data_IF_244005624240
#
_entry.id   IF_244005624240
#
_cell.length_a   1.000
_cell.length_b   1.000
_cell.length_c   1.000
_cell.angle_alpha   90.00
_cell.angle_beta   90.00
_cell.angle_gamma   90.00
#
_symmetry.space_group_name_H-M   'P 1'
#
loop_
_entity.id
_entity.type
_entity.pdbx_description
1 polymer ?
#
# COMPACT_ATOMS: atom_id res chain seq x y z
N UNK A 1 43.22 43.08 3.63
CA UNK A 1 42.86 42.00 2.85
C UNK A 1 42.12 41.30 3.82
N UNK A 2 41.00 41.17 3.78
CA UNK A 2 40.05 40.63 4.20
C UNK A 2 40.07 38.86 3.61
N UNK A 3 39.50 37.33 4.20
CA UNK A 3 40.02 36.14 3.53
C UNK A 3 38.21 36.55 2.93
N UNK A 4 37.56 35.59 1.77
CA UNK A 4 36.42 35.22 1.62
C UNK A 4 36.18 34.23 2.44
N UNK A 5 34.71 33.61 3.43
CA UNK A 5 34.40 32.84 3.85
C UNK A 5 34.20 31.71 2.99
N UNK A 6 34.27 30.70 3.66
CA UNK A 6 33.76 29.39 2.67
C UNK A 6 32.84 28.90 2.98
N UNK A 7 32.12 29.18 1.67
CA UNK A 7 31.32 28.41 1.63
C UNK A 7 31.04 26.98 1.82
N UNK A 8 29.86 26.34 2.85
CA UNK A 8 29.90 24.91 3.20
C UNK A 8 29.00 24.46 1.71
N UNK A 9 29.58 23.91 0.97
CA UNK A 9 29.20 22.60 0.53
C UNK A 9 27.58 22.06 1.12
N UNK A 10 26.82 22.18 1.21
CA UNK A 10 25.81 20.98 1.28
C UNK A 10 25.69 19.94 -0.03
N UNK A 11 26.13 18.67 0.24
CA UNK A 11 26.50 17.53 -1.03
C UNK A 11 24.52 17.32 -1.03
N UNK A 12 24.44 16.33 -1.78
CA UNK A 12 22.90 16.52 -2.45
C UNK A 12 22.21 15.81 -1.77
N UNK A 13 20.62 16.12 -1.25
CA UNK A 13 19.64 15.48 -0.31
C UNK A 13 18.84 14.52 -0.98
N UNK A 14 19.33 13.57 -2.27
CA UNK A 14 18.66 12.68 -3.05
C UNK A 14 18.70 11.46 -2.40
N UNK A 15 18.02 11.23 -1.39
CA UNK A 15 17.76 9.47 -1.03
C UNK A 15 16.52 9.49 0.56
N UNK A 16 15.56 9.98 0.37
CA UNK A 16 14.42 9.86 0.83
C UNK A 16 13.86 9.17 0.20
N UNK A 17 13.39 9.52 -1.76
CA UNK A 17 12.29 9.05 -2.51
C UNK A 17 12.93 7.47 -2.78
N UNK A 18 13.60 7.45 -3.19
CA UNK A 18 14.72 5.67 -3.83
C UNK A 18 14.33 4.74 -2.75
N UNK A 19 14.34 5.36 -1.10
CA UNK A 19 14.22 4.07 -0.25
C UNK A 19 12.87 3.74 -0.12
N UNK A 20 12.22 4.74 -0.12
CA UNK A 20 10.46 4.72 -0.80
C UNK A 20 9.93 4.06 -1.15
N UNK A 21 10.67 4.37 -2.70
CA UNK A 21 10.51 3.24 -3.74
C UNK A 21 10.19 2.07 -3.39
N UNK A 22 11.68 1.37 -3.15
CA UNK A 22 11.87 0.08 -2.90
C UNK A 22 11.30 -0.13 -1.88
N UNK A 23 10.64 0.33 -0.70
CA UNK A 23 10.13 -0.29 0.39
C UNK A 23 8.60 -0.70 0.21
N UNK A 24 8.16 0.73 -1.20
CA UNK A 24 6.67 0.37 -1.66
C UNK A 24 6.78 -1.18 -2.92
N UNK A 25 7.99 -0.77 -3.31
CA UNK A 25 8.31 -2.04 -4.22
C UNK A 25 7.67 -3.39 -3.93
N UNK A 26 7.78 -3.90 -2.68
CA UNK A 26 7.96 -5.17 -1.95
C UNK A 26 6.20 -5.68 -2.07
N UNK A 27 5.58 -4.47 -1.99
CA UNK A 27 4.04 -5.00 -1.90
C UNK A 27 3.40 -5.27 -3.29
N UNK A 28 4.19 -5.36 -4.46
CA UNK A 28 4.28 -6.01 -5.63
C UNK A 28 3.64 -7.43 -5.94
N UNK A 29 2.68 -7.96 -6.49
CA UNK A 29 2.41 -8.91 -6.33
C UNK A 29 0.67 -9.28 -6.21
N UNK A 30 0.78 -10.35 -5.75
CA UNK A 30 -0.89 -11.25 -5.32
C UNK A 30 -0.93 -11.68 -4.00
N UNK A 31 -1.97 -10.65 -3.45
CA UNK A 31 -2.51 -11.48 -1.91
C UNK A 31 -3.47 -12.02 -1.92
N UNK A 32 -3.88 -13.05 -1.31
CA UNK A 32 -4.89 -13.61 -0.99
C UNK A 32 -5.69 -13.80 0.42
N UNK A 33 -6.63 -13.45 0.94
CA UNK A 33 -6.98 -13.75 2.38
C UNK A 33 -7.55 -15.31 2.24
N UNK A 34 -6.86 -15.88 3.08
CA UNK A 34 -7.05 -17.63 3.52
C UNK A 34 -7.97 -17.88 3.48
N UNK A 35 -8.76 -17.34 4.36
CA UNK A 35 -10.59 -17.53 5.12
C UNK A 35 -11.44 -17.60 3.28
N UNK A 36 -11.19 -17.00 2.73
CA UNK A 36 -12.45 -16.54 1.40
C UNK A 36 -11.55 -16.88 -0.30
N UNK A 37 -10.45 -16.84 -0.01
CA UNK A 37 -9.81 -16.94 -1.23
C UNK A 37 -9.72 -15.44 -2.11
N UNK A 38 -10.05 -14.42 -1.37
CA UNK A 38 -10.53 -13.01 -1.97
C UNK A 38 -9.13 -12.51 -2.53
N UNK A 39 -8.52 -11.54 -3.47
CA UNK A 39 -7.16 -11.60 -3.76
C UNK A 39 -7.22 -9.66 -4.04
N UNK A 40 -5.88 -9.57 -3.37
CA UNK A 40 -5.75 -8.08 -4.55
C UNK A 40 -4.50 -8.43 -4.78
N UNK A 41 -4.16 -7.65 -6.21
CA UNK A 41 -3.46 -7.91 -6.82
C UNK A 41 -2.67 -6.52 -6.83
N UNK A 42 -1.59 -6.51 -6.61
CA UNK A 42 -0.83 -4.63 -6.97
C UNK A 42 0.41 -5.21 -8.26
N UNK A 43 0.09 -4.42 -9.45
CA UNK A 43 0.70 -4.89 -10.26
C UNK A 43 1.71 -3.62 -10.96
N UNK A 44 1.77 -2.42 -10.73
CA UNK A 44 2.63 -1.32 -10.62
C UNK A 44 2.47 -0.35 -9.15
N UNK A 45 3.49 0.56 -8.79
CA UNK A 45 3.37 1.79 -7.89
C UNK A 45 4.15 2.59 -8.56
N UNK A 46 3.28 3.89 -8.35
CA UNK A 46 3.82 5.12 -8.97
C UNK A 46 4.87 5.89 -7.78
N UNK A 47 5.63 6.69 -8.30
CA UNK A 47 6.29 7.78 -7.74
C UNK A 47 5.39 8.48 -6.17
N UNK A 48 4.66 8.53 -6.41
CA UNK A 48 3.85 9.47 -5.63
C UNK A 48 2.94 8.43 -4.36
N UNK A 49 2.79 6.93 -4.34
CA UNK A 49 2.64 6.15 -3.74
C UNK A 49 1.47 5.08 -4.11
N UNK A 50 0.55 5.83 -5.16
CA UNK A 50 -0.73 5.25 -5.60
C UNK A 50 -0.50 3.71 -6.87
N UNK A 51 -1.04 3.11 -6.54
CA UNK A 51 -1.25 1.52 -6.69
C UNK A 51 -2.27 1.42 -8.13
N UNK A 52 -1.72 0.36 -9.19
CA UNK A 52 -2.19 0.03 -10.15
C UNK A 52 -2.85 -1.34 -9.72
N UNK A 53 -3.73 -1.45 -8.85
CA UNK A 53 -4.47 -2.69 -8.21
C UNK A 53 -5.58 -3.08 -8.60
N UNK A 54 -6.20 -4.38 -8.00
CA UNK A 54 -7.43 -4.86 -8.26
C UNK A 54 -7.74 -5.81 -7.33
N UNK A 55 -9.45 -6.06 -7.03
CA UNK A 55 -9.82 -6.68 -5.62
C UNK A 55 -9.88 -7.72 -6.75
N UNK A 56 -10.12 -9.42 -6.37
CA UNK A 56 -11.03 -10.26 -6.66
C UNK A 56 -11.66 -11.12 -5.66
N UNK A 57 -13.12 -11.06 -6.04
CA UNK A 57 -14.23 -12.05 -5.41
C UNK A 57 -15.99 -12.35 -6.30
N UNK A 58 -15.64 -13.25 -6.98
CA UNK A 58 -14.71 -14.12 -7.83
C UNK A 58 -13.83 -13.57 -8.65
N UNK A 59 -14.99 -12.50 -8.98
CA UNK A 59 -14.31 -11.86 -10.80
C UNK A 59 -13.34 -10.78 -9.86
N UNK A 60 -12.25 -10.19 -10.91
CA UNK A 60 -11.95 -9.16 -10.51
C UNK A 60 -12.83 -7.36 -10.67
N UNK A 61 -12.61 -6.69 -9.84
CA UNK A 61 -13.02 -5.73 -9.82
C UNK A 61 -11.71 -4.23 -9.51
N UNK A 62 -12.16 -3.37 -10.28
CA UNK A 62 -11.14 -2.14 -9.73
C UNK A 62 -10.88 -1.81 -8.33
N UNK A 63 -9.91 -1.14 -8.13
CA UNK A 63 -10.66 -0.42 -6.84
C UNK A 63 -10.70 1.61 -7.28
N UNK A 64 -11.42 1.91 -6.74
CA UNK A 64 -12.00 3.42 -6.59
C UNK A 64 -10.87 4.03 -6.22
N UNK A 65 -10.00 3.26 -5.12
CA UNK A 65 -8.67 4.33 -4.69
C UNK A 65 -7.82 2.95 -3.99
N UNK A 66 -6.59 2.94 -4.91
CA UNK A 66 -5.53 2.29 -3.97
C UNK A 66 -4.18 2.94 -4.01
N UNK A 67 -3.89 2.85 -2.77
CA UNK A 67 -2.48 4.29 -2.18
C UNK A 67 -1.82 2.90 -1.50
N UNK A 68 -0.47 3.48 -1.13
CA UNK A 68 0.33 2.91 -0.17
C UNK A 68 1.57 4.26 0.30
N UNK A 69 2.22 4.10 1.21
CA UNK A 69 2.52 5.18 2.26
C UNK A 69 3.62 4.87 2.58
N UNK A 70 4.29 5.03 3.10
CA UNK A 70 5.70 4.89 4.16
C UNK A 70 6.11 5.46 5.33
N UNK A 71 5.26 5.07 6.05
CA UNK A 71 5.08 6.00 7.68
C UNK A 71 6.26 5.75 8.44
N UNK A 72 7.22 6.47 8.27
CA UNK A 72 8.81 5.55 8.82
C UNK A 72 9.13 4.61 8.92
N UNK A 73 9.06 3.76 9.70
CA UNK A 73 9.45 2.27 8.44
C UNK A 73 8.22 1.14 8.44
N UNK A 74 7.19 1.72 8.40
CA UNK A 74 6.14 1.21 8.32
C UNK A 74 5.01 1.48 6.75
N UNK A 75 4.94 0.32 5.76
CA UNK A 75 3.95 0.40 4.96
C UNK A 75 2.56 0.29 5.13
N UNK A 76 1.75 1.49 5.11
CA UNK A 76 0.73 0.88 5.03
C UNK A 76 -0.52 1.19 3.72
N UNK A 77 -0.92 0.62 3.32
CA UNK A 77 -1.70 0.54 2.06
C UNK A 77 -3.61 0.87 2.49
N UNK A 78 -4.37 1.23 1.49
CA UNK A 78 -5.87 1.73 1.77
C UNK A 78 -6.03 1.57 0.53
N UNK A 79 -7.15 0.65 0.29
CA UNK A 79 -8.20 0.23 -0.80
C UNK A 79 -9.44 0.65 -0.58
N UNK A 80 -10.44 1.45 -1.28
CA UNK A 80 -11.55 1.43 -1.21
C UNK A 80 -12.25 1.30 -2.80
N UNK A 81 -13.71 0.29 -2.17
CA UNK A 81 -14.31 -0.57 -3.64
C UNK A 81 -15.96 0.51 -3.36
N UNK A 82 -15.99 0.60 -4.82
CA UNK A 82 -16.90 1.36 -4.76
C UNK A 82 -18.11 0.45 -6.40
N UNK A 83 -17.32 -0.38 -6.49
CA UNK A 83 -18.45 -1.75 -7.52
C UNK A 83 -18.75 -2.98 -6.75
N UNK A 84 -19.75 -3.78 -7.06
CA UNK A 84 -19.68 -5.07 -7.17
C UNK A 84 -20.35 -5.19 -5.74
N UNK A 85 -21.70 -3.85 -5.25
CA UNK A 85 -22.22 -3.91 -3.69
C UNK A 85 -20.93 -3.57 -2.52
N UNK A 86 -19.81 -3.56 -3.15
CA UNK A 86 -18.71 -2.89 -1.72
C UNK A 86 -19.22 -1.18 -1.75
N UNK A 87 -20.37 -0.52 -2.14
CA UNK A 87 -20.50 1.19 -2.77
C UNK A 87 -20.18 1.65 -1.15
N UNK A 88 -18.12 2.20 -1.32
CA UNK A 88 -17.31 3.14 0.11
C UNK A 88 -17.10 2.04 1.16
N UNK A 89 -16.79 0.78 0.97
CA UNK A 89 -16.01 -0.48 1.58
C UNK A 89 -14.36 -0.25 1.63
N UNK A 90 -14.08 0.60 2.73
CA UNK A 90 -12.19 0.20 2.56
C UNK A 90 -11.83 -0.62 3.68
N UNK A 91 -10.10 -0.99 2.82
CA UNK A 91 -9.58 -2.02 3.42
C UNK A 91 -7.86 -0.65 3.75
N UNK A 92 -7.69 -1.00 5.29
CA UNK A 92 -7.08 -0.18 6.16
C UNK A 92 -5.64 -1.42 6.28
N UNK A 93 -4.57 -1.22 5.37
CA UNK A 93 -3.88 -2.70 6.00
C UNK A 93 -2.89 -2.16 6.24
N UNK A 94 -1.42 -2.78 7.02
CA UNK A 94 -0.21 -2.57 6.95
C UNK A 94 0.85 -3.93 6.69
N UNK A 95 1.69 -3.47 6.03
CA UNK A 95 2.37 -4.66 5.95
C UNK A 95 3.36 -4.97 6.49
N UNK A 96 3.47 -6.42 6.88
CA UNK A 96 4.40 -7.24 8.06
C UNK A 96 5.17 -7.91 7.06
N UNK A 97 6.61 -7.17 7.13
CA UNK A 97 8.16 -7.97 6.58
C UNK A 97 8.61 -9.06 7.57
N UNK A 98 8.12 -9.92 8.63
CA UNK A 98 8.37 -10.68 9.16
C UNK A 98 7.75 -11.62 8.71
N UNK A 99 6.44 -11.37 8.66
CA UNK A 99 5.41 -12.88 8.18
C UNK A 99 5.12 -12.46 6.63
N UNK A 100 5.68 -11.84 5.99
CA UNK A 100 5.10 -11.06 4.52
C UNK A 100 3.65 -11.43 4.24
N UNK A 101 2.67 -10.52 5.31
CA UNK A 101 1.51 -9.99 5.32
C UNK A 101 0.98 -9.08 4.98
N UNK A 102 -0.28 -8.60 4.80
CA UNK A 102 -0.93 -7.40 4.90
C UNK A 102 -1.81 -7.45 5.99
N UNK A 103 -2.14 -6.94 6.97
CA UNK A 103 -2.70 -6.99 7.98
C UNK A 103 -3.51 -5.97 8.13
N UNK A 104 -4.45 -5.35 8.59
CA UNK A 104 -5.42 -4.37 9.08
C UNK A 104 -6.80 -4.68 9.20
N UNK A 105 -7.76 -3.48 8.70
CA UNK A 105 -8.98 -3.42 8.80
C UNK A 105 -9.75 -3.42 7.47
N UNK A 106 -10.68 -4.63 7.49
CA UNK A 106 -11.82 -4.17 6.52
C UNK A 106 -13.19 -3.29 7.00
N UNK A 107 -13.33 -2.72 6.53
CA UNK A 107 -14.64 -1.95 6.77
C UNK A 107 -15.60 -1.92 5.52
N UNK A 108 -16.98 -2.82 6.08
CA UNK A 108 -18.18 -3.20 5.24
C UNK A 108 -19.08 -1.98 5.53
N UNK A 109 -19.16 -0.75 4.09
CA UNK A 109 -19.69 0.21 4.35
C UNK A 109 -21.46 0.00 4.20
N UNK A 110 -21.86 -0.88 3.81
CA UNK A 110 -23.52 -1.43 3.90
C UNK A 110 -23.60 -1.35 5.27
N UNK A 111 -23.16 -3.00 6.31
CA UNK A 111 -23.37 -3.29 7.35
C UNK A 111 -23.19 -2.35 8.36
N UNK A 112 -22.06 -1.33 7.77
CA UNK A 112 -21.54 -0.31 8.77
C UNK A 112 -20.11 -0.91 9.74
N UNK A 113 -20.37 -2.42 9.59
CA UNK A 113 -19.02 -3.11 10.26
C UNK A 113 -17.43 -3.40 10.01
N UNK A 114 -16.20 -3.34 10.81
CA UNK A 114 -15.46 -3.52 10.88
C UNK A 114 -14.79 -5.04 11.18
N UNK A 115 -14.00 -5.52 10.31
CA UNK A 115 -13.51 -6.89 10.51
C UNK A 115 -11.82 -6.83 10.83
N UNK A 116 -11.17 -7.26 11.35
CA UNK A 116 -9.66 -7.86 11.62
C UNK A 116 -9.43 -8.55 9.86
N UNK A 117 -8.62 -8.39 9.47
CA UNK A 117 -8.19 -9.20 8.02
C UNK A 117 -6.39 -9.29 7.81
N UNK A 118 -6.20 -10.17 7.38
CA UNK A 118 -4.97 -10.79 6.91
C UNK A 118 -4.85 -10.81 5.38
N UNK A 119 -4.04 -10.68 4.56
CA UNK A 119 -3.51 -11.36 3.04
C UNK A 119 -2.18 -11.99 3.38
N UNK A 120 -1.90 -12.84 3.00
CA UNK A 120 -0.67 -13.77 2.56
C UNK A 120 -0.26 -13.47 0.95
N UNK A 121 1.10 -13.38 0.59
CA UNK A 121 1.25 -13.35 -0.84
C UNK A 121 1.44 -15.08 -1.58
N UNK A 122 1.10 -14.63 -2.46
CA UNK A 122 0.70 -15.62 -3.15
C UNK A 122 1.76 -16.08 -3.40
N UNK A 123 2.68 -17.54 -3.43
CA UNK A 123 3.70 -18.10 -3.51
C UNK A 123 2.98 -18.60 -5.34
#
# INVERSE_FOLDING_TARGET
MLPPSSVAQTGPDAKPAARSESALDTLLGRWIRPDGGYVINIRRIDAGGKLDAAYANPHPLPFAKAEATLEGKVVKLFFELRAGGYNGSTYSLTYDPAADVLKGVYFQAVAQQKFDVYFMRAR
#
